data_IF_842895168729
#
_entry.id   IF_842895168729
#
_cell.length_a   1.000
_cell.length_b   1.000
_cell.length_c   1.000
_cell.angle_alpha   90.00
_cell.angle_beta   90.00
_cell.angle_gamma   90.00
#
_symmetry.space_group_name_H-M   'P 1'
#
loop_
_entity.id
_entity.type
_entity.pdbx_description
1 polymer ?
#
# COMPACT_ATOMS: atom_id res chain seq x y z
N UNK A 1 7.04 -8.89 4.18
CA UNK A 1 5.59 -8.30 4.45
C UNK A 1 5.21 -9.05 5.74
N UNK A 2 4.83 -8.20 6.62
CA UNK A 2 3.75 -8.81 7.78
C UNK A 2 2.37 -8.76 7.15
N UNK A 3 1.48 -9.49 7.71
CA UNK A 3 0.34 -10.03 7.06
C UNK A 3 -0.96 -8.92 7.34
N UNK A 4 -1.16 -8.08 6.13
CA UNK A 4 -2.34 -7.00 6.40
C UNK A 4 -4.06 -7.39 7.09
N UNK A 5 -3.49 -9.01 8.11
CA UNK A 5 -4.91 -9.04 8.53
C UNK A 5 -4.20 -10.81 8.79
N UNK A 6 -3.46 -10.71 10.32
CA UNK A 6 -2.79 -12.33 10.57
C UNK A 6 -3.86 -13.33 11.01
N UNK A 7 -5.09 -13.05 11.60
CA UNK A 7 -6.14 -13.64 12.11
C UNK A 7 -6.65 -14.44 10.77
N UNK A 8 -7.08 -13.90 9.67
CA UNK A 8 -7.20 -14.76 8.29
C UNK A 8 -6.28 -15.77 7.66
N UNK A 9 -5.08 -16.11 8.52
CA UNK A 9 -4.37 -16.86 8.30
C UNK A 9 -4.13 -18.06 9.63
N UNK A 10 -4.91 -17.67 10.49
CA UNK A 10 -5.43 -18.43 11.63
C UNK A 10 -4.35 -18.18 13.11
N UNK A 11 -3.45 -17.41 12.91
CA UNK A 11 -2.90 -15.90 13.99
C UNK A 11 -3.32 -15.53 14.49
N UNK A 12 -3.09 -14.96 16.36
CA UNK A 12 -3.94 -13.81 16.60
C UNK A 12 -4.11 -12.72 15.96
N UNK A 13 -5.22 -12.08 16.56
CA UNK A 13 -5.08 -10.73 15.87
C UNK A 13 -4.04 -9.51 16.25
N UNK A 14 -4.31 -8.72 15.45
CA UNK A 14 -3.32 -7.25 16.23
C UNK A 14 -4.05 -7.02 17.37
N UNK A 15 -5.17 -7.36 17.91
CA UNK A 15 -6.00 -6.48 19.49
C UNK A 15 -5.09 -7.65 20.64
N UNK A 16 -4.53 -8.75 20.36
CA UNK A 16 -4.15 -9.66 20.81
C UNK A 16 -2.33 -9.49 21.51
N UNK A 17 -2.19 -9.79 22.56
CA UNK A 17 -0.99 -9.75 23.50
C UNK A 17 0.81 -10.51 22.70
N UNK A 18 0.14 -11.50 22.05
CA UNK A 18 0.64 -12.46 21.44
C UNK A 18 1.71 -11.51 20.60
N UNK A 19 1.76 -10.90 20.10
CA UNK A 19 2.59 -10.03 19.05
C UNK A 19 2.89 -9.01 20.30
N UNK A 20 3.31 -8.40 21.38
CA UNK A 20 4.10 -7.47 21.94
C UNK A 20 5.20 -7.63 21.87
N UNK A 21 6.32 -8.80 22.27
CA UNK A 21 7.40 -8.72 22.01
C UNK A 21 7.56 -8.46 20.67
N UNK A 22 6.95 -8.62 19.41
CA UNK A 22 7.17 -8.20 18.12
C UNK A 22 6.92 -6.90 18.12
N UNK A 23 5.58 -6.06 18.58
CA UNK A 23 5.75 -4.67 18.48
C UNK A 23 6.96 -3.74 19.42
N UNK A 24 7.26 -4.14 20.80
CA UNK A 24 8.22 -4.12 21.49
C UNK A 24 8.62 -4.13 20.64
N UNK A 25 9.71 -4.53 19.95
CA UNK A 25 10.98 -4.76 19.34
C UNK A 25 10.75 -4.08 18.16
N UNK A 26 9.99 -3.83 17.50
CA UNK A 26 9.56 -2.85 15.99
C UNK A 26 9.63 -1.68 16.85
N UNK A 27 9.03 -1.24 17.79
CA UNK A 27 9.15 -0.26 18.82
C UNK A 27 10.04 0.26 18.87
N UNK A 28 11.05 -0.21 19.12
CA UNK A 28 12.64 -0.38 20.16
C UNK A 28 13.53 0.17 19.04
N UNK A 29 13.67 -0.42 17.79
CA UNK A 29 13.83 -0.46 16.77
C UNK A 29 13.97 0.69 15.60
N UNK A 30 12.72 1.20 15.58
CA UNK A 30 12.18 1.97 14.66
C UNK A 30 11.77 1.27 13.28
N UNK A 31 11.83 0.21 13.34
CA UNK A 31 11.53 -0.78 12.02
C UNK A 31 10.25 -0.76 11.48
N UNK A 32 9.94 -0.37 10.38
CA UNK A 32 8.80 0.30 9.39
C UNK A 32 8.29 -1.50 9.25
N UNK A 33 6.78 -1.29 9.92
CA UNK A 33 6.28 -3.10 9.32
C UNK A 33 5.28 -2.27 8.62
N UNK A 34 5.77 -3.14 7.36
CA UNK A 34 5.04 -3.02 5.83
C UNK A 34 3.86 -4.27 5.95
N UNK A 35 2.64 -3.85 5.61
CA UNK A 35 1.44 -4.31 5.41
C UNK A 35 1.12 -4.69 3.58
N UNK A 36 1.66 -5.38 3.00
CA UNK A 36 1.02 -5.49 1.59
C UNK A 36 -0.53 -5.70 1.29
N UNK A 37 -0.89 -5.73 0.21
CA UNK A 37 -2.72 -6.23 0.12
C UNK A 37 -2.31 -7.35 -0.55
N UNK A 38 -3.32 -8.24 0.36
CA UNK A 38 -3.27 -9.41 0.20
C UNK A 38 -2.38 -11.03 0.56
N UNK A 39 -1.52 -9.79 1.61
CA UNK A 39 -0.86 -10.91 2.40
C UNK A 39 -1.97 -11.49 3.55
N UNK A 40 -3.11 -11.24 3.62
CA UNK A 40 -3.84 -12.08 4.36
C UNK A 40 -4.49 -12.80 3.92
N UNK A 41 -4.21 -13.67 2.76
CA UNK A 41 -4.77 -14.69 1.78
C UNK A 41 -6.09 -14.42 1.64
N UNK A 42 -6.69 -12.85 1.91
CA UNK A 42 -8.41 -12.94 1.64
C UNK A 42 -8.46 -11.75 0.52
N UNK A 43 -9.09 -11.91 -0.71
CA UNK A 43 -9.56 -11.58 -1.60
C UNK A 43 -10.63 -11.03 -1.00
N UNK A 44 -10.94 -9.54 -1.85
CA UNK A 44 -12.06 -8.84 -1.63
C UNK A 44 -13.19 -9.40 -3.04
N UNK A 45 -14.00 -10.21 -2.56
CA UNK A 45 -14.85 -11.12 -3.65
C UNK A 45 -16.41 -10.44 -3.22
N UNK A 46 -16.93 -9.64 -4.28
CA UNK A 46 -18.19 -8.84 -3.84
C UNK A 46 -19.13 -10.49 -4.31
N UNK A 47 -19.44 -11.41 -5.55
CA UNK A 47 -19.95 -12.43 -5.78
C UNK A 47 -18.95 -13.03 -6.48
N UNK A 48 -18.69 -14.84 -6.95
CA UNK A 48 -17.94 -15.40 -7.62
C UNK A 48 -18.41 -14.98 -9.19
N UNK A 49 -19.68 -14.78 -8.86
CA UNK A 49 -20.18 -14.56 -10.53
C UNK A 49 -19.59 -12.75 -11.43
N UNK A 50 -19.28 -12.58 -10.34
CA UNK A 50 -18.80 -10.65 -10.57
C UNK A 50 -17.29 -11.24 -11.18
N UNK A 51 -17.27 -10.46 -13.05
CA UNK A 51 -16.25 -10.14 -13.44
C UNK A 51 -14.86 -10.01 -12.68
N UNK A 52 -14.22 -10.69 -13.06
CA UNK A 52 -12.58 -10.27 -11.94
C UNK A 52 -12.34 -8.82 -11.85
N UNK A 53 -11.75 -8.11 -13.00
CA UNK A 53 -12.07 -6.64 -13.16
C UNK A 53 -13.22 -6.07 -11.37
N UNK A 54 -13.89 -6.56 -10.79
CA UNK A 54 -14.04 -6.26 -9.39
C UNK A 54 -13.44 -6.49 -8.28
N UNK A 55 -12.88 -7.34 -8.54
CA UNK A 55 -11.99 -7.52 -7.40
C UNK A 55 -10.51 -6.97 -7.64
N UNK A 56 -10.21 -6.60 -9.25
CA UNK A 56 -9.17 -5.86 -9.11
C UNK A 56 -9.12 -4.70 -8.39
N UNK A 57 -10.36 -4.33 -8.75
CA UNK A 57 -10.67 -2.74 -8.64
C UNK A 57 -10.79 -2.27 -6.91
N UNK A 58 -11.06 -3.30 -6.04
CA UNK A 58 -11.32 -3.18 -5.03
C UNK A 58 -10.01 -3.47 -4.18
N UNK A 59 -9.02 -4.09 -4.93
CA UNK A 59 -8.10 -4.90 -3.96
C UNK A 59 -7.22 -3.59 -2.95
N UNK A 60 -7.13 -2.66 -3.66
CA UNK A 60 -6.00 -1.36 -3.08
C UNK A 60 -6.88 -1.10 -1.71
N UNK A 61 -8.20 -0.70 -2.13
CA UNK A 61 -8.38 -0.23 -1.43
C UNK A 61 -9.06 -1.01 0.00
N UNK A 62 -8.89 -2.36 0.27
CA UNK A 62 -9.29 -3.64 0.75
C UNK A 62 -7.91 -3.12 2.42
N UNK A 63 -6.88 -2.29 1.91
CA UNK A 63 -5.61 -1.70 3.68
C UNK A 63 -6.87 -1.17 4.21
N UNK A 64 -7.72 -0.50 3.88
CA UNK A 64 -8.35 0.34 5.11
C UNK A 64 -9.32 -0.72 5.96
N UNK A 65 -9.50 -1.82 6.04
CA UNK A 65 -9.68 -3.09 6.95
C UNK A 65 -8.56 -2.90 7.81
N UNK A 66 -7.15 -3.24 7.11
CA UNK A 66 -6.09 -3.43 8.23
C UNK A 66 -5.72 -1.84 8.94
N UNK A 67 -5.87 -0.88 8.23
CA UNK A 67 -5.34 0.42 8.91
C UNK A 67 -6.74 1.01 9.72
N UNK A 68 -7.86 0.53 10.13
CA UNK A 68 -9.27 0.47 10.99
C UNK A 68 -8.60 -0.35 12.34
N UNK A 69 -8.54 -1.61 11.75
CA UNK A 69 -8.12 -2.60 12.86
C UNK A 69 -6.96 -1.94 13.93
N UNK A 70 -5.46 -1.20 13.20
CA UNK A 70 -4.93 -1.01 13.70
C UNK A 70 -4.90 0.29 14.24
N UNK A 71 -4.89 1.37 13.76
CA UNK A 71 -5.84 2.72 14.26
C UNK A 71 -6.41 2.35 15.84
N UNK A 72 -7.80 1.83 15.65
CA UNK A 72 -8.25 1.43 17.06
C UNK A 72 -7.50 0.28 17.63
N UNK A 73 -6.68 -0.17 17.47
CA UNK A 73 -6.15 -1.25 18.52
C UNK A 73 -4.98 -0.76 19.49
N UNK A 74 -4.53 -1.25 20.65
CA UNK A 74 -4.03 -0.82 21.26
C UNK A 74 -2.25 -0.80 21.41
N UNK A 75 -2.21 -1.35 20.16
CA UNK A 75 -0.96 -1.24 19.15
C UNK A 75 -0.38 0.22 19.28
N UNK A 76 -1.11 1.34 19.30
CA UNK A 76 -0.93 2.41 19.02
C UNK A 76 -1.14 3.16 20.26
N UNK A 77 -1.28 2.74 21.26
CA UNK A 77 -1.62 3.27 22.79
C UNK A 77 -0.28 2.55 23.37
N UNK A 78 -0.03 1.33 23.30
CA UNK A 78 0.97 1.18 24.21
C UNK A 78 2.38 0.68 23.17
N UNK A 79 2.73 1.21 22.42
CA UNK A 79 3.79 0.96 21.49
C UNK A 79 4.25 2.15 20.49
N UNK A 80 4.34 2.99 20.95
CA UNK A 80 4.04 4.81 20.42
C UNK A 80 4.89 5.33 19.38
N UNK A 81 5.93 4.22 18.97
CA UNK A 81 6.83 4.51 18.14
C UNK A 81 6.98 3.47 16.67
N UNK A 82 5.85 2.33 16.97
CA UNK A 82 5.48 1.69 15.54
C UNK A 82 4.79 2.43 14.32
N UNK A 83 5.89 2.38 13.20
CA UNK A 83 5.13 2.69 11.99
C UNK A 83 4.93 1.51 10.98
N UNK A 84 3.61 1.85 10.27
CA UNK A 84 3.14 1.07 9.28
C UNK A 84 2.75 1.62 7.97
N UNK A 85 3.44 0.33 7.21
CA UNK A 85 3.53 1.34 5.93
C UNK A 85 2.36 0.10 5.26
N UNK A 86 0.85 0.88 4.39
CA UNK A 86 0.20 -0.07 3.59
C UNK A 86 0.45 0.25 2.09
N UNK A 87 1.24 -0.84 1.70
CA UNK A 87 2.00 -1.12 0.43
C UNK A 87 0.84 -1.57 -0.28
N UNK A 88 1.22 -1.12 -1.84
CA UNK A 88 -0.11 -1.12 -2.98
C UNK A 88 -1.57 -0.52 -2.53
N UNK A 89 -1.64 0.00 -1.50
CA UNK A 89 -2.81 0.04 -1.19
C UNK A 89 -3.68 1.45 -1.34
N UNK A 90 -2.55 2.62 -2.01
CA UNK A 90 -3.38 3.43 -2.72
C UNK A 90 -3.97 4.39 -1.74
N UNK A 91 -3.79 5.62 -2.25
CA UNK A 91 -4.06 6.97 -1.61
C UNK A 91 -5.92 7.91 -1.33
N UNK A 92 -6.26 7.51 -2.57
CA UNK A 92 -7.19 8.77 -2.96
C UNK A 92 -8.59 7.97 -1.90
N UNK A 93 -8.58 6.60 -1.15
CA UNK A 93 -9.44 6.86 0.14
C UNK A 93 -8.94 7.37 1.32
N UNK A 94 -7.86 7.56 1.15
CA UNK A 94 -7.62 8.43 2.85
C UNK A 94 -8.07 9.23 3.23
N UNK A 95 -8.63 10.71 2.53
CA UNK A 95 -9.11 11.54 3.05
C UNK A 95 -10.47 11.41 3.53
N UNK A 96 -11.29 11.06 3.13
CA UNK A 96 -12.72 9.84 3.53
C UNK A 96 -12.65 9.01 4.65
N UNK A 97 -11.81 8.34 4.90
CA UNK A 97 -11.78 7.37 5.96
C UNK A 97 -11.00 8.50 7.11
N UNK A 98 -10.09 9.24 6.96
CA UNK A 98 -9.50 10.05 8.23
C UNK A 98 -10.62 10.69 8.63
N UNK A 99 -11.85 11.58 8.09
CA UNK A 99 -12.85 12.16 8.57
C UNK A 99 -13.81 11.02 8.97
N UNK A 100 -14.12 9.91 8.65
CA UNK A 100 -14.58 9.03 9.46
C UNK A 100 -13.98 8.30 10.57
N UNK A 101 -13.13 8.22 10.66
CA UNK A 101 -12.68 7.66 12.27
C UNK A 101 -12.55 8.68 13.21
N UNK A 102 -12.61 10.22 12.68
CA UNK A 102 -13.01 11.43 13.74
C UNK A 102 -13.98 11.37 13.76
N UNK A 103 -14.56 11.64 12.99
CA UNK A 103 -16.33 11.62 13.28
C UNK A 103 -16.73 10.24 14.17
N UNK A 104 -16.14 9.15 14.03
CA UNK A 104 -16.39 7.85 14.78
C UNK A 104 -16.01 7.87 16.16
N UNK A 105 -14.76 8.98 16.37
CA UNK A 105 -14.41 9.04 17.71
C UNK A 105 -15.00 10.14 18.18
N UNK A 106 -15.47 11.11 17.88
CA UNK A 106 -16.01 12.11 18.30
C UNK A 106 -17.35 12.14 18.62
N UNK A 107 -18.16 10.79 18.28
CA UNK A 107 -19.43 10.56 18.34
C UNK A 107 -20.08 9.41 19.55
N UNK A 108 -18.87 8.65 19.40
CA UNK A 108 -18.92 7.28 20.41
C UNK A 108 -18.12 7.02 21.59
N UNK A 109 -16.99 8.08 21.52
CA UNK A 109 -15.92 7.58 22.50
C UNK A 109 -16.48 7.55 23.86
N UNK A 110 -17.13 8.50 24.32
CA UNK A 110 -18.42 8.66 25.45
C UNK A 110 -18.59 7.33 26.17
N UNK A 111 -19.21 6.18 25.16
CA UNK A 111 -19.80 5.04 25.57
C UNK A 111 -18.87 3.56 24.85
N UNK A 112 -17.91 4.02 23.80
CA UNK A 112 -17.07 2.96 23.69
C UNK A 112 -16.07 2.57 24.40
N UNK A 113 -15.70 4.24 25.48
CA UNK A 113 -14.51 3.84 25.95
C UNK A 113 -13.37 4.17 25.48
N UNK A 114 -13.12 4.50 24.26
CA UNK A 114 -11.84 4.58 23.48
C UNK A 114 -11.10 5.38 24.01
N UNK A 115 -9.63 5.15 23.87
CA UNK A 115 -9.02 6.23 24.33
C UNK A 115 -7.42 6.64 23.96
N UNK A 116 -7.52 7.20 22.88
CA UNK A 116 -6.21 8.07 22.26
C UNK A 116 -5.74 8.80 22.31
N UNK A 117 -4.30 9.09 21.98
CA UNK A 117 -3.37 10.13 22.70
C UNK A 117 -3.57 11.34 22.04
N UNK A 118 -4.21 10.97 20.67
CA UNK A 118 -4.67 12.24 20.00
C UNK A 118 -6.16 12.02 18.76
N UNK A 119 -6.44 12.71 18.30
CA UNK A 119 -7.68 12.63 17.25
C UNK A 119 -7.00 11.18 16.00
N UNK A 120 -7.71 10.40 16.05
CA UNK A 120 -7.42 9.08 14.97
C UNK A 120 -6.71 9.82 13.72
N UNK A 121 -7.38 10.44 13.13
CA UNK A 121 -6.65 10.81 11.91
C UNK A 121 -5.55 12.03 12.23
N UNK A 122 -5.21 12.42 12.89
CA UNK A 122 -3.88 13.11 12.79
C UNK A 122 -2.80 11.69 13.67
N UNK A 123 -3.04 10.92 14.17
CA UNK A 123 -2.73 9.43 14.77
C UNK A 123 -2.16 8.70 13.89
N UNK A 124 -2.92 8.43 12.38
CA UNK A 124 -2.82 7.90 11.22
C UNK A 124 -1.67 8.57 10.53
N UNK A 125 -2.29 10.38 10.34
CA UNK A 125 -0.63 11.28 9.72
C UNK A 125 0.74 10.51 10.36
N UNK A 126 0.46 10.79 11.74
CA UNK A 126 1.60 10.18 12.05
C UNK A 126 2.81 9.02 12.52
N UNK A 127 1.48 7.96 11.77
CA UNK A 127 1.79 6.45 12.12
C UNK A 127 1.74 5.89 11.30
N UNK A 128 0.99 5.91 9.94
CA UNK A 128 0.94 5.17 8.55
C UNK A 128 1.49 5.77 7.45
N UNK A 129 2.52 5.29 6.60
CA UNK A 129 3.03 5.61 5.66
C UNK A 129 2.31 4.65 4.60
N UNK A 130 1.48 6.03 3.60
CA UNK A 130 0.80 5.19 2.05
C UNK A 130 1.84 4.86 1.47
N UNK A 131 1.41 4.10 0.86
CA UNK A 131 2.01 3.60 -0.68
C UNK A 131 1.25 3.86 -1.84
N UNK A 132 1.38 4.26 -3.14
CA UNK A 132 0.82 4.24 -4.18
C UNK A 132 1.30 4.09 -5.52
N UNK A 133 0.80 3.45 -6.17
CA UNK A 133 1.56 3.18 -7.58
C UNK A 133 1.37 3.80 -9.02
N UNK A 134 -0.49 4.55 -8.95
CA UNK A 134 -0.63 5.96 -9.93
C UNK A 134 -2.48 5.74 -9.06
N UNK A 135 -2.43 7.41 -8.61
CA UNK A 135 -3.59 7.79 -7.69
C UNK A 135 -3.89 9.04 -7.83
N UNK A 136 -4.07 9.54 -9.17
CA UNK A 136 -4.11 11.04 -9.20
C UNK A 136 -5.31 11.68 -8.57
N UNK A 137 -5.89 11.05 -7.78
CA UNK A 137 -7.24 11.14 -7.09
C UNK A 137 -6.46 11.96 -5.56
N UNK A 138 -5.75 11.10 -5.31
CA UNK A 138 -5.10 10.75 -3.86
C UNK A 138 -3.81 11.93 -4.09
N UNK A 139 -3.30 12.18 -5.14
CA UNK A 139 -1.88 13.61 -5.50
C UNK A 139 -3.20 14.41 -5.31
N UNK A 140 -3.85 14.81 -6.30
CA UNK A 140 -4.67 15.83 -6.02
C UNK A 140 -4.85 16.52 -4.36
N UNK A 141 -5.55 15.35 -3.86
CA UNK A 141 -5.85 15.65 -2.40
C UNK A 141 -4.77 15.11 -1.04
N UNK A 142 -3.59 15.32 -1.77
CA UNK A 142 -2.17 14.88 -0.64
C UNK A 142 -1.92 16.12 0.29
N UNK A 143 -2.71 16.97 0.73
CA UNK A 143 -2.52 17.40 2.03
C UNK A 143 -3.00 16.78 2.67
N UNK A 144 -4.80 16.61 2.44
CA UNK A 144 -5.35 15.62 3.17
C UNK A 144 -5.29 14.52 3.71
N UNK A 145 -4.14 13.73 2.98
CA UNK A 145 -3.69 12.31 2.72
C UNK A 145 -2.35 12.61 3.75
N UNK A 146 -1.83 13.59 3.97
CA UNK A 146 -0.49 14.03 4.97
C UNK A 146 0.92 13.21 3.81
N UNK A 147 1.30 14.51 3.39
CA UNK A 147 2.66 14.88 2.55
C UNK A 147 3.58 13.90 3.10
N UNK A 148 3.93 13.98 4.47
CA UNK A 148 4.93 13.76 5.25
C UNK A 148 5.00 11.85 5.47
N UNK A 149 4.04 11.35 4.83
CA UNK A 149 3.99 9.81 5.17
C UNK A 149 3.76 9.50 3.87
N UNK A 150 3.62 10.07 2.42
CA UNK A 150 3.26 9.48 1.06
C UNK A 150 4.72 8.89 0.72
N UNK A 151 4.61 7.83 0.03
CA UNK A 151 5.56 7.34 -0.59
C UNK A 151 5.19 6.81 -1.88
N UNK A 152 6.03 6.84 -3.09
CA UNK A 152 5.88 6.84 -4.67
C UNK A 152 5.93 4.91 -4.25
N UNK A 153 5.35 3.94 -4.86
CA UNK A 153 6.17 2.53 -5.14
C UNK A 153 5.87 2.99 -7.26
N UNK A 154 6.32 1.49 -7.44
CA UNK A 154 6.46 1.23 -8.72
C UNK A 154 5.81 -0.30 -9.25
N UNK A 155 5.69 -1.40 -7.70
CA UNK A 155 4.76 -2.24 -7.58
C UNK A 155 5.57 -3.37 -8.38
N UNK A 156 7.38 -3.53 -9.23
CA UNK A 156 7.78 -4.11 -10.20
C UNK A 156 7.80 -5.32 -9.42
N UNK A 157 7.69 -6.86 -10.29
CA UNK A 157 7.26 -6.92 -11.36
C UNK A 157 5.81 -7.12 -11.66
N UNK A 158 4.97 -6.74 -10.77
CA UNK A 158 3.48 -7.32 -10.91
C UNK A 158 2.91 -6.73 -12.31
N UNK A 159 1.58 -6.96 -12.52
CA UNK A 159 0.97 -6.72 -13.82
C UNK A 159 0.08 -5.37 -13.60
N UNK A 160 0.27 -4.88 -12.40
CA UNK A 160 0.03 -3.85 -11.97
C UNK A 160 1.07 -2.55 -12.31
N UNK A 161 2.29 -3.04 -12.29
CA UNK A 161 3.18 -2.08 -12.12
C UNK A 161 3.28 -1.27 -13.59
N UNK A 162 3.66 -0.19 -13.27
CA UNK A 162 3.84 0.77 -14.19
C UNK A 162 5.25 0.46 -15.18
N UNK A 163 5.97 -0.05 -15.02
CA UNK A 163 7.23 -0.62 -14.87
C UNK A 163 7.17 -1.02 -17.08
N UNK A 164 8.05 -0.44 -17.73
CA UNK A 164 9.19 0.28 -17.04
C UNK A 164 9.23 2.25 -17.56
N UNK A 165 8.01 2.16 -17.74
CA UNK A 165 7.11 3.68 -18.06
C UNK A 165 6.86 4.02 -16.92
N UNK A 166 7.37 3.37 -15.44
CA UNK A 166 6.73 3.90 -14.22
C UNK A 166 7.37 5.70 -14.13
N UNK A 167 8.36 6.50 -14.38
CA UNK A 167 8.66 7.60 -13.89
C UNK A 167 8.07 8.53 -15.24
N UNK A 168 7.97 8.25 -16.59
CA UNK A 168 6.95 8.66 -17.26
C UNK A 168 5.49 8.89 -17.10
N UNK A 169 4.81 7.64 -15.91
CA UNK A 169 3.51 7.82 -15.79
C UNK A 169 3.51 8.50 -14.77
N UNK A 170 4.17 8.59 -13.70
CA UNK A 170 4.50 9.27 -12.62
C UNK A 170 4.59 10.75 -12.67
N UNK A 171 5.20 11.35 -13.33
CA UNK A 171 5.42 12.45 -13.71
C UNK A 171 4.24 13.13 -14.53
N UNK A 172 3.44 12.42 -15.18
CA UNK A 172 1.52 12.74 -15.60
C UNK A 172 1.23 13.18 -14.07
N UNK A 173 1.27 12.09 -13.19
CA UNK A 173 0.43 12.51 -12.15
C UNK A 173 0.52 13.51 -11.10
N UNK A 174 2.05 13.96 -11.70
CA UNK A 174 2.53 14.97 -10.60
C UNK A 174 2.73 16.52 -11.11
N UNK A 175 2.13 16.42 -12.17
CA UNK A 175 2.17 17.87 -13.01
C UNK A 175 1.63 19.21 -12.03
N UNK A 176 2.22 20.05 -12.06
CA UNK A 176 1.68 21.10 -11.25
C UNK A 176 1.85 21.20 -9.54
N UNK A 177 2.46 20.09 -8.85
CA UNK A 177 3.13 19.67 -7.86
C UNK A 177 4.33 20.77 -7.51
N UNK A 178 4.23 21.10 -6.25
CA UNK A 178 5.49 21.54 -6.44
C UNK A 178 7.38 21.12 -6.21
N UNK A 179 8.24 21.29 -6.53
CA UNK A 179 9.46 20.31 -6.84
C UNK A 179 9.68 19.95 -5.44
N UNK A 180 9.28 20.78 -3.89
CA UNK A 180 9.74 20.09 -2.89
C UNK A 180 8.96 18.73 -2.34
N UNK A 181 7.62 18.92 -2.57
CA UNK A 181 6.42 17.97 -2.65
C UNK A 181 6.72 16.90 -3.42
N UNK A 182 7.19 16.51 -4.58
CA UNK A 182 8.14 15.85 -5.38
C UNK A 182 9.01 14.83 -5.20
N UNK A 183 10.01 15.71 -4.57
CA UNK A 183 11.33 15.15 -3.45
C UNK A 183 10.30 14.61 -2.18
N UNK A 184 10.30 15.05 -1.92
CA UNK A 184 9.32 14.01 -0.54
C UNK A 184 8.44 12.86 -0.94
N UNK A 185 7.93 13.08 -1.73
CA UNK A 185 6.91 11.60 -2.11
C UNK A 185 7.48 10.69 -3.07
N UNK A 186 8.53 11.24 -3.44
CA UNK A 186 9.36 10.14 -4.58
C UNK A 186 10.66 9.48 -3.99
N UNK A 187 11.26 9.97 -2.77
CA UNK A 187 12.28 10.04 -2.04
C UNK A 187 12.68 10.44 -0.89
N UNK A 188 12.34 11.64 -0.31
CA UNK A 188 13.39 12.01 0.77
C UNK A 188 12.03 11.26 1.69
N UNK A 189 11.10 11.04 1.87
CA UNK A 189 10.09 10.24 2.69
C UNK A 189 10.62 8.82 2.81
N UNK A 190 10.77 8.29 1.84
CA UNK A 190 11.23 6.92 1.82
C UNK A 190 12.49 6.56 2.20
N UNK A 191 13.66 7.41 2.26
CA UNK A 191 14.86 7.73 2.98
C UNK A 191 14.37 8.32 4.49
N UNK A 192 14.05 9.28 4.91
CA UNK A 192 13.74 9.10 5.93
C UNK A 192 13.05 8.21 6.91
N UNK A 193 11.94 7.44 6.88
CA UNK A 193 10.84 6.42 7.14
C UNK A 193 11.51 5.23 6.99
N UNK A 194 12.27 4.81 6.27
CA UNK A 194 13.37 3.34 6.19
C UNK A 194 14.67 3.83 6.47
N UNK A 195 14.87 4.39 6.82
CA UNK A 195 16.18 5.13 7.25
C UNK A 195 17.63 4.55 6.29
N UNK A 196 17.21 4.78 5.36
CA UNK A 196 18.45 4.46 3.82
C UNK A 196 18.61 5.61 3.17
N UNK A 197 19.87 6.00 3.19
CA UNK A 197 20.13 6.99 2.32
C UNK A 197 21.18 6.23 0.72
N UNK A 198 20.13 6.43 -0.68
CA UNK A 198 20.57 5.90 -1.60
C UNK A 198 21.85 6.63 -2.13
N UNK A 199 21.95 7.77 -1.29
CA UNK A 199 22.86 8.67 -1.93
C UNK A 199 24.09 8.78 -1.41
N UNK A 200 24.32 8.21 -0.41
CA UNK A 200 25.77 7.31 0.21
C UNK A 200 26.25 6.12 -1.22
N UNK A 201 25.53 5.42 -1.52
CA UNK A 201 26.17 4.41 -3.17
C UNK A 201 25.94 5.23 -4.10
N UNK A 202 24.96 6.02 -4.73
CA UNK A 202 24.83 6.86 -5.97
C UNK A 202 24.46 8.16 -5.75
N UNK A 203 25.41 9.42 -6.53
CA UNK A 203 25.10 10.43 -5.92
C UNK A 203 23.92 11.16 -6.80
N UNK A 204 23.11 12.16 -6.42
CA UNK A 204 21.94 12.39 -6.63
C UNK A 204 21.79 12.28 -8.14
N UNK A 205 23.24 13.32 -8.57
CA UNK A 205 23.06 13.63 -10.19
C UNK A 205 23.22 12.19 -11.22
N UNK A 206 23.82 11.18 -10.66
CA UNK A 206 24.02 10.03 -11.14
C UNK A 206 22.54 9.42 -10.76
N UNK A 207 21.84 9.85 -10.50
CA UNK A 207 20.29 8.80 -9.74
C UNK A 207 19.04 9.44 -10.43
N UNK A 208 19.64 10.40 -11.46
CA UNK A 208 18.22 10.69 -12.51
C UNK A 208 17.97 9.45 -13.28
N UNK A 209 16.66 9.50 -13.60
CA UNK A 209 15.90 8.70 -14.81
C UNK A 209 16.63 8.81 -16.05
N UNK A 210 17.15 10.04 -16.59
CA UNK A 210 18.28 9.63 -17.56
C UNK A 210 19.45 9.09 -17.42
N UNK A 211 20.23 9.72 -16.17
CA UNK A 211 21.28 9.17 -15.87
C UNK A 211 21.57 7.14 -15.62
N UNK A 212 20.79 7.00 -14.71
CA UNK A 212 20.31 5.43 -14.62
C UNK A 212 19.75 5.06 -15.71
N UNK A 213 19.29 4.86 -16.92
CA UNK A 213 18.75 4.55 -17.91
C UNK A 213 20.24 4.17 -19.11
N UNK A 214 21.32 5.61 -19.03
CA UNK A 214 22.57 5.50 -19.56
C UNK A 214 23.38 4.53 -18.59
N UNK A 215 22.88 3.84 -17.70
CA UNK A 215 23.32 2.39 -17.22
C UNK A 215 23.04 1.28 -17.88
N UNK A 216 22.00 1.38 -18.50
CA UNK A 216 21.12 0.05 -18.92
C UNK A 216 21.08 -0.08 -19.97
N UNK A 217 22.06 0.59 -20.67
CA UNK A 217 22.13 0.37 -22.04
C UNK A 217 21.80 -1.15 -22.36
N UNK A 218 22.00 -2.52 -21.98
CA UNK A 218 21.69 -3.99 -22.06
C UNK A 218 20.57 -4.28 -21.86
N UNK A 219 19.73 -3.67 -21.56
CA UNK A 219 18.33 -4.37 -20.93
C UNK A 219 17.27 -3.89 -22.08
N UNK A 220 16.70 -4.64 -22.48
CA UNK A 220 15.35 -4.69 -23.42
C UNK A 220 14.16 -4.58 -22.43
N UNK A 221 13.35 -3.30 -22.88
CA UNK A 221 12.42 -3.36 -21.62
C UNK A 221 11.07 -3.17 -23.31
N UNK A 222 11.58 -3.78 -24.80
CA UNK A 222 10.83 -3.69 -25.14
C UNK A 222 9.21 -4.13 -24.85
N UNK A 223 8.19 -4.50 -25.42
CA UNK A 223 7.08 -5.53 -25.38
C UNK A 223 7.12 -6.87 -25.58
N UNK A 224 8.07 -7.65 -25.55
CA UNK A 224 7.96 -9.19 -26.12
C UNK A 224 6.62 -9.98 -26.39
N UNK A 225 6.16 -10.63 -27.11
CA UNK A 225 4.60 -11.27 -27.27
C UNK A 225 5.24 -12.14 -26.18
N UNK A 226 4.43 -13.03 -25.27
CA UNK A 226 5.22 -14.21 -24.58
C UNK A 226 5.13 -15.39 -25.41
N UNK A 227 4.54 -15.31 -26.75
CA UNK A 227 4.71 -16.14 -27.70
C UNK A 227 3.08 -17.51 -27.32
N UNK A 228 2.64 -17.31 -26.60
CA UNK A 228 1.19 -17.60 -25.96
C UNK A 228 0.48 -16.78 -26.78
N UNK A 229 -0.74 -17.33 -27.46
CA UNK A 229 -1.79 -16.92 -28.15
C UNK A 229 -2.74 -16.42 -27.04
N UNK A 230 -3.14 -15.04 -26.83
CA UNK A 230 -4.15 -13.81 -26.21
C UNK A 230 -5.19 -14.57 -26.66
N UNK A 231 -5.93 -15.28 -25.98
CA UNK A 231 -7.53 -15.52 -26.65
C UNK A 231 -8.34 -14.62 -25.80
N UNK A 232 -9.04 -13.93 -26.82
CA UNK A 232 -10.05 -13.25 -26.22
C UNK A 232 -11.08 -13.81 -25.40
N UNK A 233 -11.50 -14.19 -24.29
CA UNK A 233 -12.51 -14.77 -23.91
C UNK A 233 -13.71 -13.77 -24.85
N UNK A 234 -15.01 -14.73 -24.77
CA UNK A 234 -16.15 -14.23 -25.36
C UNK A 234 -17.02 -13.99 -24.29
N UNK A 235 -16.78 -13.37 -23.18
CA UNK A 235 -17.57 -12.90 -22.14
C UNK A 235 -16.55 -12.65 -20.92
N UNK A 236 -16.98 -11.79 -19.97
CA UNK A 236 -15.99 -11.52 -18.53
C UNK A 236 -15.46 -12.61 -17.85
N UNK A 237 -14.25 -12.58 -17.46
CA UNK A 237 -13.81 -13.62 -16.92
C UNK A 237 -14.56 -13.44 -15.88
N UNK A 238 -15.48 -14.24 -14.85
CA UNK A 238 -15.75 -13.92 -13.35
C UNK A 238 -14.99 -14.86 -12.39
N UNK A 239 -14.78 -14.57 -11.36
CA UNK A 239 -14.21 -15.12 -10.06
C UNK A 239 -14.34 -16.44 -10.57
N UNK A 240 -15.16 -17.20 -10.28
CA UNK A 240 -15.73 -18.50 -10.21
C UNK A 240 -15.52 -19.49 -11.95
N UNK A 241 -14.93 -18.67 -12.62
CA UNK A 241 -14.22 -19.53 -13.74
C UNK A 241 -12.64 -19.77 -13.52
N UNK A 242 -12.59 -18.67 -13.02
CA UNK A 242 -10.84 -18.86 -12.12
C UNK A 242 -10.71 -20.31 -11.42
N UNK A 243 -11.24 -20.09 -10.24
CA UNK A 243 -11.22 -21.36 -9.34
C UNK A 243 -11.79 -22.46 -10.12
N UNK A 244 -13.03 -22.48 -10.77
CA UNK A 244 -12.35 -24.07 -11.86
C UNK A 244 -11.19 -24.17 -12.49
N UNK A 245 -10.50 -23.22 -13.38
CA UNK A 245 -9.20 -23.60 -13.73
C UNK A 245 -7.82 -24.18 -12.28
N UNK A 246 -8.34 -23.77 -11.11
CA UNK A 246 -6.87 -24.08 -10.22
C UNK A 246 -7.65 -25.45 -9.38
N UNK A 247 -8.38 -25.99 -9.99
CA UNK A 247 -8.96 -27.10 -9.02
C UNK A 247 -7.67 -27.91 -10.44
N UNK A 248 -6.94 -29.09 -9.66
CA UNK A 248 -6.09 -30.22 -10.84
C UNK A 248 -6.97 -30.89 -11.27
N UNK A 249 -6.76 -31.15 -12.53
CA UNK A 249 -7.29 -32.37 -13.71
C UNK A 249 -6.83 -33.50 -12.66
N UNK A 250 -7.81 -34.22 -12.08
CA UNK A 250 -8.03 -35.46 -11.40
C UNK A 250 -7.27 -36.47 -12.71
N UNK A 251 -6.08 -37.21 -12.42
CA UNK A 251 -5.19 -37.99 -13.58
C UNK A 251 -6.14 -39.12 -13.55
N UNK A 252 -7.09 -39.10 -14.79
CA UNK A 252 -7.86 -40.30 -15.19
C UNK A 252 -6.48 -40.97 -16.00
#
# INVERSE_FOLDING_TARGET
>A
TFSENPEKLGWPSFHNEHWDPFWQAVSDTGTVVCLHIGSSSQLTITSVEAPINVMISLQPMNLVQAAADLLWSRVMTEFPLVRFALSEGGIGWIPYFLERVDYVYEHHQAWTGQDLPMKPSELFKERFITCFIDDASGLKNREDVGIKQMTWECDYPHSDSTWPESPERLAKSLAGIPDDEIRAITYENAMRLFHYDPFAHLPIEESTVAALRKQAIGVDTSPVPSGKEVIRPDTPVRIIDLAARAVPKAAS
#
